data_IF_432451110929
#
_entry.id   IF_432451110929
#
_cell.length_a   1.000
_cell.length_b   1.000
_cell.length_c   1.000
_cell.angle_alpha   90.00
_cell.angle_beta   90.00
_cell.angle_gamma   90.00
#
_symmetry.space_group_name_H-M   'P 1'
#
loop_
_entity.id
_entity.type
_entity.pdbx_description
1 polymer ?
#
# COMPACT_ATOMS: atom_id res chain seq x y z
N UNK A 1 5.18 8.65 17.46
CA UNK A 1 4.71 7.25 17.79
C UNK A 1 5.19 6.48 16.12
N UNK A 2 5.64 5.36 16.55
CA UNK A 2 5.51 5.05 15.47
C UNK A 2 4.65 3.17 15.57
N UNK A 3 4.09 2.95 14.40
CA UNK A 3 3.01 1.88 14.53
C UNK A 3 3.52 0.97 13.28
N UNK A 4 3.52 -0.21 13.52
CA UNK A 4 3.63 -1.56 12.30
C UNK A 4 2.32 -1.62 12.36
N UNK A 5 1.70 -2.23 10.63
CA UNK A 5 0.23 -2.99 10.40
C UNK A 5 0.82 -4.12 9.23
N UNK A 6 0.62 -5.48 9.95
CA UNK A 6 0.83 -6.46 9.16
C UNK A 6 -0.50 -6.62 8.34
N UNK A 7 -0.53 -6.32 6.66
CA UNK A 7 -1.54 -6.42 5.86
C UNK A 7 -0.51 -6.39 4.70
N UNK A 8 -1.52 -7.23 3.55
CA UNK A 8 -1.07 -7.68 2.03
C UNK A 8 -1.78 -6.45 1.53
N UNK A 9 -0.99 -6.13 0.45
CA UNK A 9 -1.34 -5.48 -0.35
C UNK A 9 -1.69 -6.35 -2.14
N UNK A 10 -2.59 -6.14 -2.51
CA UNK A 10 -3.25 -6.83 -3.68
C UNK A 10 -2.75 -6.39 -4.91
N UNK A 11 -1.83 -7.62 -5.86
CA UNK A 11 -1.04 -7.77 -6.88
C UNK A 11 -1.78 -7.93 -8.11
N UNK A 12 -1.66 -6.91 -8.79
CA UNK A 12 -2.24 -6.76 -10.18
C UNK A 12 -2.18 -8.27 -10.92
N UNK A 13 -3.08 -9.11 -11.57
CA UNK A 13 -3.18 -10.10 -12.54
C UNK A 13 -2.94 -11.38 -11.56
N UNK A 14 -2.66 -11.14 -10.16
CA UNK A 14 -3.33 -12.37 -9.17
C UNK A 14 -4.55 -12.96 -8.94
N UNK A 15 -5.45 -13.96 -9.06
CA UNK A 15 -6.62 -14.48 -8.78
C UNK A 15 -6.62 -14.24 -7.89
N UNK A 16 -7.95 -13.55 -7.33
CA UNK A 16 -8.88 -14.05 -5.77
C UNK A 16 -9.89 -14.65 -5.80
N UNK A 17 -9.91 -15.69 -4.80
CA UNK A 17 -10.97 -16.23 -5.00
C UNK A 17 -12.08 -15.71 -4.17
N UNK A 18 -13.52 -15.70 -4.43
CA UNK A 18 -14.78 -15.46 -3.63
C UNK A 18 -14.46 -15.56 -2.00
N UNK A 19 -13.72 -16.98 -1.39
CA UNK A 19 -14.04 -16.34 -0.11
C UNK A 19 -12.62 -15.63 0.72
N UNK A 20 -11.59 -15.28 -0.68
CA UNK A 20 -10.57 -14.26 0.04
C UNK A 20 -10.91 -12.80 -0.45
N UNK A 21 -11.76 -12.35 -1.20
CA UNK A 21 -12.08 -11.30 -1.58
C UNK A 21 -12.95 -10.49 -0.78
N UNK A 22 -13.57 -10.62 0.42
CA UNK A 22 -13.72 -9.93 1.33
C UNK A 22 -12.40 -9.02 2.00
N UNK A 23 -11.25 -10.09 2.38
CA UNK A 23 -10.35 -10.18 2.88
C UNK A 23 -8.96 -8.98 2.12
N UNK A 24 -9.14 -9.21 1.19
CA UNK A 24 -8.62 -8.56 -0.22
C UNK A 24 -9.14 -6.59 -0.21
N UNK A 25 -10.54 -6.54 -0.08
CA UNK A 25 -11.21 -5.67 0.09
C UNK A 25 -10.93 -4.51 1.72
N UNK A 26 -11.00 -5.85 2.51
CA UNK A 26 -9.97 -4.85 4.02
C UNK A 26 -9.21 -4.32 3.94
N UNK A 27 -7.83 -5.35 3.25
CA UNK A 27 -6.52 -4.45 3.36
C UNK A 27 -6.82 -3.52 2.07
N UNK A 28 -7.35 -3.55 0.96
CA UNK A 28 -7.28 -2.06 -0.19
C UNK A 28 -8.02 -1.14 0.89
N UNK A 29 -9.00 -1.15 1.42
CA UNK A 29 -9.97 0.04 2.36
C UNK A 29 -9.05 0.28 3.41
N UNK A 30 -7.83 -0.39 3.84
CA UNK A 30 -7.29 0.13 4.97
C UNK A 30 -5.86 0.42 4.92
N UNK A 31 -5.41 -0.07 3.58
CA UNK A 31 -4.12 0.89 2.62
C UNK A 31 -4.93 2.08 2.44
N UNK A 32 -5.74 2.16 1.61
CA UNK A 32 -6.24 3.96 1.27
C UNK A 32 -6.04 4.59 2.45
N UNK A 33 -6.93 4.08 3.39
CA UNK A 33 -6.86 4.87 4.88
C UNK A 33 -5.66 5.22 5.37
N UNK A 34 -4.45 4.72 5.07
CA UNK A 34 -3.45 4.67 5.86
C UNK A 34 -2.52 5.93 4.61
N UNK A 35 -2.97 5.67 3.59
CA UNK A 35 -2.49 6.56 2.87
C UNK A 35 -2.95 8.08 2.31
N UNK A 36 -4.30 8.05 2.74
CA UNK A 36 -4.89 9.75 3.48
C UNK A 36 -4.61 10.09 4.76
N UNK A 37 -4.45 9.30 5.57
CA UNK A 37 -4.02 9.57 6.56
C UNK A 37 -2.11 10.36 7.03
N UNK A 38 -1.47 9.67 5.92
CA UNK A 38 -0.07 10.13 5.73
C UNK A 38 0.54 10.94 4.64
N UNK A 39 1.20 12.41 5.10
CA UNK A 39 1.18 13.49 4.55
C UNK A 39 2.27 12.71 3.16
N UNK A 40 3.50 11.62 3.34
CA UNK A 40 4.21 11.23 2.56
C UNK A 40 3.98 10.00 2.43
N UNK A 41 4.04 8.82 1.42
CA UNK A 41 3.75 7.49 0.91
C UNK A 41 5.68 7.21 0.43
N UNK A 42 5.82 6.16 0.92
CA UNK A 42 7.42 5.72 0.61
C UNK A 42 7.07 4.03 0.34
N UNK A 43 7.16 3.55 -1.04
CA UNK A 43 7.09 2.70 -2.06
C UNK A 43 7.99 1.35 -1.60
N UNK A 44 8.01 0.79 -0.64
CA UNK A 44 9.62 -0.02 -0.41
C UNK A 44 8.90 -1.83 -0.34
N UNK A 45 8.27 -1.62 -1.31
CA UNK A 45 7.96 -3.21 -2.14
C UNK A 45 8.78 -3.75 -2.87
N UNK A 46 8.58 -5.35 -2.87
CA UNK A 46 9.81 -6.19 -3.57
C UNK A 46 9.80 -6.23 -4.99
N UNK A 47 8.10 -6.28 -5.50
CA UNK A 47 8.09 -6.40 -6.65
C UNK A 47 7.33 -5.11 -7.31
N UNK A 48 6.83 -4.96 -8.56
CA UNK A 48 6.67 -4.01 -9.56
C UNK A 48 5.25 -3.85 -9.40
N UNK A 49 4.53 -4.99 -9.30
CA UNK A 49 3.51 -5.24 -8.89
C UNK A 49 2.56 -4.83 -7.95
N UNK A 50 2.92 -5.00 -6.77
CA UNK A 50 3.11 -4.52 -5.71
C UNK A 50 2.70 -3.10 -5.47
N UNK A 51 3.99 -2.71 -6.39
CA UNK A 51 3.71 -0.44 -6.55
C UNK A 51 2.77 -0.64 -7.13
N UNK A 52 2.04 -0.79 -8.25
CA UNK A 52 1.05 -0.60 -8.70
C UNK A 52 -0.02 0.41 -8.11
N UNK A 53 -0.65 -0.93 -7.27
CA UNK A 53 -1.82 0.42 -6.43
C UNK A 53 -1.44 0.97 -5.36
N UNK A 54 -0.94 1.05 -4.14
CA UNK A 54 -0.34 2.22 -3.72
C UNK A 54 -0.04 3.68 -4.25
N UNK A 55 0.58 3.80 -5.49
CA UNK A 55 0.92 4.61 -6.33
C UNK A 55 -0.09 5.22 -6.90
N UNK A 56 -1.55 4.28 -7.36
CA UNK A 56 -2.55 4.78 -8.06
C UNK A 56 -3.10 5.56 -6.67
N UNK A 57 -3.38 5.25 -5.71
CA UNK A 57 -4.24 5.45 -4.55
C UNK A 57 -3.39 6.80 -3.98
N UNK A 58 -2.25 7.14 -3.79
CA UNK A 58 -1.45 7.88 -3.61
C UNK A 58 -2.06 9.54 -4.69
N UNK A 59 -1.80 9.03 -6.01
CA UNK A 59 -1.78 9.77 -7.35
C UNK A 59 -3.63 10.41 -6.99
N UNK A 60 -4.46 9.66 -6.93
CA UNK A 60 -5.86 10.07 -6.40
C UNK A 60 -6.04 10.38 -5.49
N UNK A 61 -5.02 10.58 -4.09
CA UNK A 61 -5.24 11.25 -3.13
C UNK A 61 -4.76 12.75 -3.17
N UNK A 62 -4.06 13.00 -4.69
CA UNK A 62 -2.77 13.92 -4.91
C UNK A 62 -2.07 14.28 -3.75
N UNK A 63 -1.25 13.05 -3.63
CA UNK A 63 -0.13 13.13 -2.47
C UNK A 63 1.12 13.74 -3.64
N UNK A 64 1.61 13.82 -2.69
CA UNK A 64 2.96 13.58 -3.76
C UNK A 64 4.28 12.19 -3.08
N UNK A 65 4.19 11.65 -4.76
CA UNK A 65 4.64 10.46 -4.60
C UNK A 65 6.66 10.44 -4.79
N UNK A 66 7.34 10.61 -3.87
CA UNK A 66 8.80 10.33 -4.42
C UNK A 66 9.75 8.88 -4.80
N UNK A 67 9.74 8.63 -5.77
CA UNK A 67 10.14 7.76 -5.79
C UNK A 67 11.73 7.51 -5.95
N UNK A 68 12.36 7.10 -4.84
CA UNK A 68 13.68 6.72 -3.82
C UNK A 68 14.52 8.25 -3.09
N UNK A 69 15.00 7.71 -2.28
CA UNK A 69 15.87 8.75 -0.92
C UNK A 69 14.89 9.69 -0.24
N UNK A 70 15.22 9.41 1.10
CA UNK A 70 15.17 10.02 2.62
C UNK A 70 13.67 9.74 3.16
N UNK A 71 14.32 8.61 4.22
CA UNK A 71 13.87 8.68 5.38
C UNK A 71 12.81 9.23 6.23
N UNK A 72 11.53 8.41 6.24
CA UNK A 72 10.42 8.49 7.20
C UNK A 72 9.69 6.93 6.89
N UNK A 73 10.14 6.11 8.10
CA UNK A 73 10.09 4.50 7.95
C UNK A 73 8.38 4.10 8.36
N UNK A 74 7.74 4.13 7.15
CA UNK A 74 6.35 3.14 7.83
C UNK A 74 6.77 1.46 6.84
N UNK A 75 7.68 1.05 7.50
CA UNK A 75 7.84 -0.25 7.31
C UNK A 75 6.61 -1.35 6.22
N UNK A 76 6.24 -0.84 5.23
CA UNK A 76 5.37 -2.57 4.81
C UNK A 76 5.79 -3.30 4.28
N UNK A 77 6.39 -4.22 5.50
CA UNK A 77 6.85 -5.85 5.18
C UNK A 77 5.69 -6.36 4.80
N UNK A 78 5.88 -6.94 3.66
CA UNK A 78 4.92 -8.11 2.96
C UNK A 78 5.55 -9.61 3.51
N UNK A 79 4.86 -10.12 4.56
CA UNK A 79 4.79 -11.16 5.12
C UNK A 79 4.15 -12.30 4.19
#
# INVERSE_FOLDING_TARGET
EAEGVAMAIPMPGHPVSVKEAPNVLEDFLRLQSLIDSHDIVFLLTDTRESRWLPTLLSAASNKVNYPLFVVHIVSMVTK
#
